data_IF_549059686401
#
_entry.id   IF_549059686401
#
_cell.length_a   1.000
_cell.length_b   1.000
_cell.length_c   1.000
_cell.angle_alpha   90.00
_cell.angle_beta   90.00
_cell.angle_gamma   90.00
#
_symmetry.space_group_name_H-M   'P 1'
#
loop_
_entity.id
_entity.type
_entity.pdbx_description
1 polymer ?
#
# COMPACT_ATOMS: atom_id res chain seq x y z
N UNK A 1 -15.41 0.69 -10.65
CA UNK A 1 -13.83 -0.64 -10.95
C UNK A 1 -13.81 -0.93 -9.25
N UNK A 2 -12.84 -2.17 -9.54
CA UNK A 2 -12.53 -2.38 -8.40
C UNK A 2 -10.65 -2.21 -7.94
N UNK A 3 -10.62 -1.49 -7.17
CA UNK A 3 -8.95 -1.36 -7.13
C UNK A 3 -8.53 -1.65 -6.38
N UNK A 4 -7.13 -2.55 -6.23
CA UNK A 4 -6.05 -2.68 -5.09
C UNK A 4 -5.37 -1.89 -5.35
N UNK A 5 -5.07 -0.81 -4.01
CA UNK A 5 -4.16 0.24 -4.12
C UNK A 5 -3.12 -0.40 -3.67
N UNK A 6 -2.53 -1.19 -2.94
CA UNK A 6 -1.22 -1.61 -2.71
C UNK A 6 -1.35 -3.38 -2.72
N UNK A 7 -0.01 -3.54 -3.30
CA UNK A 7 0.49 -4.91 -3.72
C UNK A 7 1.84 -5.06 -4.27
N UNK A 8 2.82 -6.13 -3.93
CA UNK A 8 4.04 -6.70 -3.93
C UNK A 8 4.21 -7.37 -5.09
N UNK A 9 3.35 -7.16 -5.81
CA UNK A 9 3.40 -8.25 -6.84
C UNK A 9 4.22 -8.13 -8.16
N UNK A 10 4.83 -6.55 -8.37
CA UNK A 10 6.33 -6.64 -9.03
C UNK A 10 6.89 -7.80 -8.37
N UNK A 11 8.00 -8.73 -9.66
CA UNK A 11 8.61 -9.99 -9.43
C UNK A 11 10.05 -9.32 -8.99
N UNK A 12 10.28 -10.04 -7.99
CA UNK A 12 12.07 -10.09 -7.79
C UNK A 12 12.36 -8.46 -7.37
N UNK A 13 11.37 -7.89 -6.64
CA UNK A 13 12.53 -6.45 -6.35
C UNK A 13 12.50 -6.42 -4.95
N UNK A 14 11.33 -7.15 -4.39
CA UNK A 14 11.19 -7.00 -3.03
C UNK A 14 11.05 -8.44 -2.55
N UNK A 15 10.85 -8.50 -0.66
CA UNK A 15 9.74 -9.61 0.00
C UNK A 15 8.72 -10.24 -0.77
N UNK A 16 8.12 -9.66 -1.96
CA UNK A 16 7.02 -9.93 -2.72
C UNK A 16 7.11 -10.55 -3.20
N UNK A 17 6.23 -11.27 -4.42
CA UNK A 17 6.41 -12.27 -5.63
C UNK A 17 7.69 -12.15 -6.14
N UNK A 18 8.16 -13.12 -6.35
CA UNK A 18 9.58 -13.88 -6.72
C UNK A 18 10.19 -14.06 -8.44
N UNK A 19 8.93 -14.36 -9.23
CA UNK A 19 9.04 -14.98 -10.24
C UNK A 19 8.08 -14.00 -10.89
N UNK A 20 8.36 -13.70 -12.42
CA UNK A 20 7.20 -13.77 -13.22
C UNK A 20 6.12 -14.73 -13.87
N UNK A 21 6.01 -15.56 -13.67
CA UNK A 21 5.20 -17.23 -13.80
C UNK A 21 4.58 -16.67 -12.18
N UNK A 22 4.90 -17.07 -11.41
CA UNK A 22 4.51 -16.76 -10.09
C UNK A 22 3.25 -15.16 -10.35
N UNK A 23 3.92 -14.19 -10.37
CA UNK A 23 3.08 -12.78 -10.87
C UNK A 23 1.69 -13.08 -11.82
N UNK A 24 2.15 -13.81 -12.82
CA UNK A 24 1.10 -13.86 -13.92
C UNK A 24 -0.16 -14.50 -13.16
N UNK A 25 0.29 -15.87 -12.48
CA UNK A 25 -0.49 -17.09 -11.60
C UNK A 25 -1.86 -16.30 -10.60
N UNK A 26 -1.05 -14.94 -9.92
CA UNK A 26 -1.44 -14.33 -8.83
C UNK A 26 -2.04 -12.95 -9.86
N UNK A 27 -1.80 -12.45 -10.65
CA UNK A 27 -2.72 -11.68 -11.38
C UNK A 27 -4.07 -12.52 -11.96
N UNK A 28 -4.05 -13.81 -12.84
CA UNK A 28 -5.06 -14.79 -13.24
C UNK A 28 -6.01 -15.22 -11.88
N UNK A 29 -5.53 -14.92 -10.88
CA UNK A 29 -6.39 -15.10 -9.63
C UNK A 29 -7.40 -14.02 -8.92
N UNK A 30 -6.64 -12.53 -9.37
CA UNK A 30 -7.18 -11.33 -9.12
C UNK A 30 -8.28 -11.25 -10.13
N UNK A 31 -7.91 -11.59 -11.21
CA UNK A 31 -9.04 -11.06 -12.17
C UNK A 31 -10.42 -12.03 -11.88
N UNK A 32 -9.81 -13.42 -11.71
CA UNK A 32 -11.48 -13.92 -11.25
C UNK A 32 -12.42 -13.93 -10.18
N UNK A 33 -11.31 -12.89 -9.41
CA UNK A 33 -12.69 -12.38 -8.45
C UNK A 33 -12.39 -10.73 -8.91
N UNK A 34 -12.58 -10.30 -9.99
CA UNK A 34 -13.02 -8.92 -9.96
C UNK A 34 -12.02 -7.96 -10.37
N UNK A 35 -11.10 -8.37 -9.48
CA UNK A 35 -9.94 -7.09 -9.87
C UNK A 35 -10.08 -6.20 -10.82
N UNK A 36 -10.15 -5.40 -11.01
CA UNK A 36 -10.26 -4.22 -12.52
C UNK A 36 -8.79 -3.50 -12.76
N UNK A 37 -8.02 -2.75 -11.50
CA UNK A 37 -7.01 -2.31 -11.26
C UNK A 37 -6.35 -2.59 -10.63
N UNK A 38 -4.97 -2.28 -10.60
CA UNK A 38 -3.84 -2.92 -9.50
C UNK A 38 -2.98 -2.08 -9.30
N UNK A 39 -2.13 -1.26 -8.41
CA UNK A 39 -0.91 -0.84 -8.28
C UNK A 39 -0.10 -1.39 -7.32
N UNK A 40 0.77 -1.70 -8.37
CA UNK A 40 1.96 -2.31 -7.82
C UNK A 40 3.01 -1.66 -6.66
N UNK A 41 3.00 -1.62 -5.57
CA UNK A 41 3.84 -0.78 -4.64
C UNK A 41 5.04 -1.39 -4.19
N UNK A 42 5.97 -2.02 -4.73
CA UNK A 42 7.07 -2.34 -4.11
C UNK A 42 7.82 -1.44 -3.04
N UNK A 43 8.56 -2.17 -2.08
CA UNK A 43 9.24 -1.34 -1.12
C UNK A 43 10.20 -0.48 -1.70
N UNK A 44 10.45 0.67 -1.28
CA UNK A 44 11.55 1.75 -1.22
C UNK A 44 11.81 1.99 0.33
N UNK A 45 13.59 1.21 0.86
CA UNK A 45 13.88 1.51 2.26
C UNK A 45 15.25 1.17 2.57
N UNK A 46 15.56 1.79 3.45
CA UNK A 46 17.20 1.21 3.42
C UNK A 46 17.84 0.13 3.11
N UNK A 47 17.02 -1.13 3.35
CA UNK A 47 17.75 -2.25 3.29
C UNK A 47 17.01 -3.14 2.20
N UNK A 48 16.34 -2.29 1.27
CA UNK A 48 15.58 -2.89 0.08
C UNK A 48 15.82 -1.20 -1.04
N UNK A 49 16.73 -0.53 -1.33
CA UNK A 49 17.11 0.64 -1.70
C UNK A 49 17.00 0.46 -3.03
N UNK A 50 15.80 -0.03 -3.68
CA UNK A 50 14.99 -0.01 -5.24
C UNK A 50 15.05 1.20 -5.97
N UNK A 51 15.69 1.42 -6.92
CA UNK A 51 15.80 2.43 -7.97
C UNK A 51 14.51 2.68 -8.87
N UNK A 52 14.18 3.79 -8.80
CA UNK A 52 12.35 4.47 -9.50
C UNK A 52 13.02 3.48 -11.11
N UNK A 53 14.44 3.99 -11.92
CA UNK A 53 13.93 3.62 -13.32
C UNK A 53 14.42 1.53 -12.97
N UNK A 54 14.98 1.27 -12.30
CA UNK A 54 14.36 -0.34 -11.75
C UNK A 54 13.21 -0.68 -12.31
N UNK A 55 12.84 -0.43 -11.36
CA UNK A 55 11.17 -0.87 -10.62
C UNK A 55 10.30 -0.11 -12.16
N UNK A 56 10.74 0.61 -13.06
CA UNK A 56 9.71 0.93 -13.98
C UNK A 56 10.43 0.00 -15.00
N UNK A 57 11.31 -0.34 -15.59
CA UNK A 57 11.82 -1.48 -16.32
C UNK A 57 11.44 -2.56 -16.12
N UNK A 58 11.20 -3.06 -14.92
CA UNK A 58 10.55 -4.55 -14.26
C UNK A 58 9.00 -4.35 -14.45
N UNK A 59 8.72 -3.18 -14.49
CA UNK A 59 7.33 -2.60 -14.45
C UNK A 59 6.56 -2.98 -16.17
N UNK A 60 7.60 -2.32 -16.74
CA UNK A 60 7.67 -2.49 -17.99
C UNK A 60 7.71 -4.01 -18.78
N UNK A 61 8.34 -4.99 -18.39
CA UNK A 61 8.84 -6.50 -18.64
C UNK A 61 7.16 -7.05 -17.75
N UNK A 62 6.76 -6.55 -16.68
CA UNK A 62 5.58 -7.66 -16.82
C UNK A 62 4.28 -7.08 -16.95
N UNK A 63 4.42 -5.60 -17.60
CA UNK A 63 3.21 -5.39 -18.74
C UNK A 63 3.39 -6.11 -19.92
N UNK A 64 4.29 -6.27 -20.48
CA UNK A 64 5.01 -7.10 -21.82
C UNK A 64 4.37 -8.46 -21.44
N UNK A 65 4.54 -9.11 -20.11
CA UNK A 65 3.99 -10.68 -20.25
C UNK A 65 3.00 -10.30 -20.06
N UNK A 66 2.03 -9.60 -19.43
CA UNK A 66 0.90 -9.63 -18.62
C UNK A 66 -0.37 -9.06 -20.50
N UNK A 67 -1.25 -9.94 -20.62
CA UNK A 67 -1.94 -9.73 -21.67
C UNK A 67 -3.93 -10.01 -20.83
N UNK A 68 -4.17 -9.81 -19.57
CA UNK A 68 -5.45 -9.96 -19.02
C UNK A 68 -5.95 -8.65 -19.05
N UNK A 69 -7.31 -8.25 -18.61
CA UNK A 69 -7.90 -6.99 -17.72
C UNK A 69 -7.53 -6.03 -17.49
N UNK A 70 -6.42 -6.55 -16.20
CA UNK A 70 -6.62 -5.45 -15.10
C UNK A 70 -5.38 -4.83 -15.33
N UNK A 71 -5.93 -3.44 -15.57
CA UNK A 71 -4.86 -1.99 -15.38
C UNK A 71 -3.59 -1.92 -14.36
N UNK A 72 -2.95 -2.70 -14.94
CA UNK A 72 -1.51 -2.70 -14.07
C UNK A 72 -1.20 -0.99 -13.89
N UNK A 73 -0.43 -0.24 -12.41
CA UNK A 73 0.11 0.98 -12.75
C UNK A 73 1.40 0.52 -11.04
N UNK A 74 2.10 1.46 -11.57
CA UNK A 74 3.29 1.47 -10.69
C UNK A 74 3.17 2.72 -9.61
N UNK A 75 3.50 2.81 -8.35
CA UNK A 75 3.61 3.19 -7.76
C UNK A 75 5.33 2.95 -6.63
N UNK A 76 4.94 3.19 -5.33
CA UNK A 76 6.09 2.46 -4.43
C UNK A 76 5.55 2.94 -3.12
N UNK A 77 5.85 1.76 -2.10
CA UNK A 77 5.62 1.94 -0.68
C UNK A 77 7.03 2.38 -0.22
N UNK A 78 6.81 3.76 0.51
CA UNK A 78 8.40 4.24 1.16
C UNK A 78 8.60 3.99 2.66
N UNK A 79 9.35 3.41 3.16
CA UNK A 79 9.45 3.64 4.52
C UNK A 79 10.10 4.68 4.53
N UNK A 80 9.81 5.49 5.73
CA UNK A 80 10.01 6.93 5.99
C UNK A 80 11.12 6.82 7.26
N UNK A 81 11.97 6.67 6.21
CA UNK A 81 13.72 6.28 7.19
C UNK A 81 14.75 7.58 6.08
N UNK A 82 15.95 7.46 6.52
CA UNK A 82 16.85 8.44 5.64
C UNK A 82 16.91 8.58 4.34
N UNK A 83 16.93 6.93 3.54
CA UNK A 83 16.82 7.27 2.03
C UNK A 83 15.44 7.88 1.15
N UNK A 84 14.48 7.61 2.21
CA UNK A 84 13.15 8.59 1.81
C UNK A 84 13.63 10.04 1.70
N UNK A 85 14.12 10.29 2.54
CA UNK A 85 14.41 11.53 2.71
C UNK A 85 15.06 12.34 1.66
N UNK A 86 16.31 11.45 1.58
CA UNK A 86 16.72 11.61 0.80
C UNK A 86 16.11 12.01 -1.12
N UNK A 87 15.39 10.99 -1.59
CA UNK A 87 14.63 10.95 -2.15
C UNK A 87 13.32 12.04 -2.48
N UNK A 88 12.82 12.44 -1.59
CA UNK A 88 12.27 13.29 -1.73
C UNK A 88 12.91 15.11 -1.87
N UNK A 89 13.85 15.17 -1.29
CA UNK A 89 13.96 15.93 -1.79
C UNK A 89 15.12 16.17 -3.35
N UNK A 90 15.37 14.79 -3.29
CA UNK A 90 15.57 14.91 -5.11
C UNK A 90 14.63 14.83 -5.99
N UNK A 91 13.04 14.70 -5.71
CA UNK A 91 12.30 14.40 -6.57
C UNK A 91 11.99 13.15 -7.21
N UNK A 92 12.60 12.08 -6.91
CA UNK A 92 13.15 11.08 -7.64
C UNK A 92 11.88 10.07 -7.01
N UNK A 93 10.64 9.97 -6.91
CA UNK A 93 9.45 9.14 -6.19
C UNK A 93 8.44 8.61 -7.53
N UNK A 94 8.03 7.28 -6.94
CA UNK A 94 6.62 6.74 -7.49
C UNK A 94 5.60 6.77 -7.13
N UNK A 95 4.57 8.15 -7.42
CA UNK A 95 3.44 8.48 -6.80
C UNK A 95 2.30 7.73 -7.02
N UNK A 96 1.40 7.09 -6.11
CA UNK A 96 0.20 6.59 -5.99
C UNK A 96 -0.92 7.48 -6.06
N UNK A 97 -2.20 7.03 -6.82
CA UNK A 97 -3.78 7.61 -7.64
C UNK A 97 -3.15 8.10 -8.91
N UNK A 98 -4.39 8.51 -9.10
CA UNK A 98 -4.64 8.95 -10.71
C UNK A 98 -4.25 10.27 -11.06
N UNK A 99 -4.09 10.61 -9.94
CA UNK A 99 -3.69 12.56 -9.83
C UNK A 99 -2.18 12.86 -9.73
N UNK A 100 -1.60 11.48 -9.51
CA UNK A 100 -0.16 11.52 -9.48
C UNK A 100 0.51 12.53 -8.51
N UNK A 101 -0.67 12.87 -7.27
CA UNK A 101 0.04 13.58 -6.01
C UNK A 101 0.07 13.31 -4.63
N UNK A 102 0.17 11.92 -4.62
CA UNK A 102 -0.02 10.70 -3.35
C UNK A 102 1.45 10.17 -3.61
N UNK A 103 1.64 10.03 -1.95
CA UNK A 103 2.87 9.42 -1.93
C UNK A 103 2.15 7.70 -0.60
N UNK A 104 2.20 7.00 -1.20
CA UNK A 104 1.98 5.38 0.24
C UNK A 104 3.17 5.80 0.77
N UNK A 105 3.04 5.40 2.16
CA UNK A 105 4.33 5.31 3.16
C UNK A 105 4.20 4.64 4.14
N UNK A 106 4.88 4.22 5.06
CA UNK A 106 5.01 3.53 6.08
C UNK A 106 6.29 3.80 7.03
N UNK A 107 5.71 2.66 8.49
CA UNK A 107 7.14 3.26 9.23
C UNK A 107 7.01 1.78 9.86
N UNK A 108 7.74 1.47 10.74
CA UNK A 108 8.36 0.11 11.75
C UNK A 108 6.45 -0.18 12.02
N UNK A 109 6.40 -1.41 12.40
CA UNK A 109 5.34 -1.59 12.82
C UNK A 109 5.47 -1.59 14.62
N UNK A 110 6.77 -1.51 15.10
CA UNK A 110 7.17 -1.54 16.01
C UNK A 110 7.53 -0.25 17.26
N UNK A 111 7.95 0.57 16.21
CA UNK A 111 8.83 2.18 17.01
C UNK A 111 8.38 2.59 15.84
N UNK A 112 7.96 3.67 17.02
CA UNK A 112 7.46 5.34 15.28
C UNK A 112 9.45 6.14 14.86
N UNK A 113 9.36 6.39 14.14
CA UNK A 113 10.87 7.26 13.49
C UNK A 113 10.39 8.37 14.51
N UNK A 114 11.85 9.03 15.10
CA UNK A 114 12.16 10.33 15.58
C UNK A 114 11.10 11.20 16.05
N UNK A 115 10.61 11.48 14.55
CA UNK A 115 9.95 12.62 14.17
C UNK A 115 8.90 12.30 13.11
N UNK A 116 7.58 11.34 13.61
CA UNK A 116 6.87 11.19 12.09
C UNK A 116 6.22 12.13 11.75
N UNK A 117 5.79 13.41 12.71
CA UNK A 117 4.92 14.79 12.56
C UNK A 117 5.74 15.07 11.74
N UNK A 118 7.45 15.87 11.88
CA UNK A 118 7.78 16.00 10.84
C UNK A 118 8.36 15.80 9.68
N UNK A 119 8.52 14.77 9.48
CA UNK A 119 8.50 13.80 8.42
C UNK A 119 7.38 14.05 7.02
N UNK A 120 5.98 13.63 8.06
CA UNK A 120 5.01 13.91 7.42
C UNK A 120 4.51 15.46 6.84
N UNK A 121 4.77 16.62 7.72
CA UNK A 121 4.59 17.89 7.26
C UNK A 121 5.91 18.36 6.40
N UNK A 122 6.64 17.55 6.08
CA UNK A 122 7.98 18.05 4.84
C UNK A 122 7.05 17.43 3.80
N UNK A 123 6.72 16.39 3.57
CA UNK A 123 5.66 15.68 2.54
C UNK A 123 4.88 16.62 1.92
N UNK A 124 4.19 17.38 3.08
CA UNK A 124 2.92 18.42 2.84
C UNK A 124 3.58 19.77 2.15
N UNK A 125 4.91 20.22 2.46
CA UNK A 125 5.70 21.16 2.46
C UNK A 125 5.92 21.47 0.45
N UNK A 126 6.39 19.80 0.57
CA UNK A 126 6.79 19.44 -1.47
C UNK A 126 5.98 19.19 -1.99
N UNK A 127 4.34 19.33 -1.42
CA UNK A 127 3.24 19.88 -2.16
C UNK A 127 2.42 17.57 -2.52
N UNK A 128 2.88 16.96 -1.72
CA UNK A 128 2.29 15.96 -1.90
C UNK A 128 1.17 15.61 -0.78
N UNK A 129 0.47 15.31 -0.83
CA UNK A 129 -0.88 13.99 -0.30
C UNK A 129 0.01 12.66 0.20
N UNK A 130 0.06 12.40 1.93
CA UNK A 130 0.16 11.36 2.45
C UNK A 130 -1.01 10.04 2.14
N UNK A 131 -0.39 8.88 1.83
CA UNK A 131 -0.99 7.92 2.51
C UNK A 131 -0.67 6.78 2.75
N UNK A 132 -1.04 6.97 4.45
CA UNK A 132 -0.08 5.89 5.15
C UNK A 132 -0.61 4.48 5.36
N UNK A 133 0.19 3.90 4.68
CA UNK A 133 -0.19 2.21 5.00
C UNK A 133 -0.20 1.76 5.86
N UNK A 134 -1.59 0.79 6.20
CA UNK A 134 -1.72 0.03 6.82
C UNK A 134 -1.74 0.28 8.89
N UNK A 135 -2.22 1.86 9.04
CA UNK A 135 -2.25 1.78 10.54
C UNK A 135 -2.87 1.25 11.59
N UNK A 136 -3.11 0.39 10.94
CA UNK A 136 -3.55 -0.89 11.84
C UNK A 136 -2.60 -1.74 12.30
N UNK A 137 -1.79 -1.89 11.99
CA UNK A 137 -0.64 -2.53 12.27
C UNK A 137 0.48 -1.92 13.16
N UNK A 138 0.75 -0.54 13.22
CA UNK A 138 1.15 0.07 14.38
C UNK A 138 0.62 -0.26 15.69
N UNK A 139 1.90 -1.16 16.53
CA UNK A 139 1.72 -0.93 17.76
C UNK A 139 1.24 -0.09 18.42
N UNK A 140 2.56 0.81 18.29
CA UNK A 140 2.78 2.20 19.34
C UNK A 140 1.66 3.34 19.19
N UNK A 141 0.62 3.00 17.91
CA UNK A 141 -0.45 3.94 17.98
C UNK A 141 -1.51 3.56 18.50
N UNK A 142 -2.49 4.74 19.00
CA UNK A 142 -3.65 4.45 19.92
C UNK A 142 -4.76 4.94 18.79
N UNK A 143 -5.70 5.29 19.03
CA UNK A 143 -6.61 6.03 19.08
C UNK A 143 -6.62 7.68 19.27
N UNK A 144 -6.19 8.12 19.78
CA UNK A 144 -5.35 9.61 19.64
C UNK A 144 -4.61 9.89 18.68
N UNK A 145 -3.58 9.11 18.16
CA UNK A 145 -2.68 9.33 16.95
C UNK A 145 -3.27 8.91 15.63
N UNK A 146 -4.43 8.43 15.65
CA UNK A 146 -5.16 8.41 13.88
C UNK A 146 -5.59 10.08 13.97
N UNK A 147 -6.67 9.78 15.25
CA UNK A 147 -7.42 11.18 15.09
C UNK A 147 -6.24 12.27 14.87
N UNK A 148 -5.26 12.62 15.17
CA UNK A 148 -4.19 13.70 15.33
C UNK A 148 -3.91 13.51 13.92
N UNK A 149 -3.71 12.03 13.09
CA UNK A 149 -2.61 12.19 11.72
C UNK A 149 -3.85 12.49 10.80
N UNK A 150 -5.06 12.40 10.54
CA UNK A 150 -6.11 12.28 9.63
C UNK A 150 -6.52 14.12 9.64
N UNK A 151 -6.36 14.46 11.01
CA UNK A 151 -6.38 16.06 11.50
C UNK A 151 -5.03 16.71 10.38
N UNK A 152 -4.24 16.45 10.26
CA UNK A 152 -3.76 16.89 9.87
C UNK A 152 -3.49 16.72 7.97
N UNK A 153 -4.20 15.76 7.61
CA UNK A 153 -4.19 15.93 6.56
C UNK A 153 -3.61 14.92 6.16
N UNK A 154 -3.42 13.62 7.06
CA UNK A 154 -2.96 12.16 6.51
C UNK A 154 -3.83 11.27 5.94
N UNK A 155 -4.08 10.27 4.76
CA UNK A 155 -5.16 9.49 4.23
C UNK A 155 -4.52 7.86 4.93
N UNK A 156 -5.47 7.57 5.04
CA UNK A 156 -5.07 5.83 5.69
C UNK A 156 -5.95 4.79 4.23
N UNK A 157 -4.21 4.03 4.37
CA UNK A 157 -5.23 3.10 3.65
C UNK A 157 -4.97 1.47 4.13
N UNK A 158 -6.28 0.79 4.10
CA UNK A 158 -6.60 -0.18 5.08
C UNK A 158 -6.09 -1.10 4.50
N UNK A 159 -5.33 -2.20 4.73
CA UNK A 159 -4.85 -3.91 4.41
C UNK A 159 -6.26 -5.12 4.80
N UNK A 160 -6.60 -5.55 3.87
CA UNK A 160 -7.40 -6.49 3.62
C UNK A 160 -7.70 -7.37 4.46
N UNK A 161 -6.22 -7.80 4.53
CA UNK A 161 -5.39 -8.89 5.41
C UNK A 161 -5.77 -8.71 6.94
N UNK A 162 -5.61 -7.03 7.29
CA UNK A 162 -5.55 -7.05 8.50
C UNK A 162 -7.25 -7.03 9.05
N UNK A 163 -8.15 -7.27 8.45
CA UNK A 163 -9.65 -7.61 8.60
C UNK A 163 -9.63 -9.55 8.42
N UNK A 164 -8.89 -9.85 7.58
CA UNK A 164 -9.75 -11.08 7.66
C UNK A 164 -8.50 -12.09 8.68
N UNK A 165 -7.68 -11.03 9.58
CA UNK A 165 -6.85 -11.31 10.59
C UNK A 165 -5.38 -12.25 10.37
N UNK A 166 -4.89 -11.73 9.19
CA UNK A 166 -3.76 -12.17 9.14
C UNK A 166 -2.30 -12.23 10.15
N UNK A 167 -2.75 -10.93 10.63
CA UNK A 167 -1.94 -9.92 11.25
C UNK A 167 -2.24 -10.14 13.50
N UNK A 168 -2.90 -11.40 13.44
CA UNK A 168 -3.02 -11.29 14.81
C UNK A 168 -4.64 -10.33 14.72
N UNK A 169 -4.93 -10.97 16.45
CA UNK A 169 -6.46 -9.91 16.86
C UNK A 169 -6.53 -8.71 17.54
N UNK A 170 -4.97 -8.36 17.79
CA UNK A 170 -4.63 -6.77 17.87
C UNK A 170 -5.14 -5.63 16.91
N UNK A 171 -4.53 -6.66 15.64
CA UNK A 171 -4.50 -5.74 14.35
C UNK A 171 -6.03 -5.51 13.65
N UNK A 172 -6.20 -6.80 13.99
CA UNK A 172 -8.06 -7.13 13.33
C UNK A 172 -8.96 -6.42 13.97
N UNK A 173 -8.52 -6.08 15.37
CA UNK A 173 -9.44 -4.79 16.09
C UNK A 173 -9.34 -3.42 15.98
N UNK A 174 -7.98 -3.03 15.73
CA UNK A 174 -7.57 -1.83 15.22
C UNK A 174 -8.58 -1.50 13.88
N UNK A 175 -8.05 -2.42 12.93
CA UNK A 175 -8.68 -2.73 11.25
C UNK A 175 -10.23 -2.28 11.34
N UNK A 176 -10.72 -3.07 12.21
CA UNK A 176 -12.39 -2.54 11.99
C UNK A 176 -12.90 -1.77 12.89
N UNK A 177 -11.74 -1.01 14.42
CA UNK A 177 -12.13 -0.32 14.44
C UNK A 177 -12.01 1.18 13.93
N UNK A 178 -10.94 1.52 12.86
CA UNK A 178 -10.70 2.47 12.14
C UNK A 178 -11.67 2.46 10.92
N UNK A 179 -12.20 1.28 10.11
CA UNK A 179 -13.32 1.03 9.45
C UNK A 179 -14.49 1.72 9.86
N UNK A 180 -14.82 1.31 11.37
CA UNK A 180 -16.37 1.64 11.93
C UNK A 180 -16.23 2.96 11.99
N UNK A 181 -15.29 3.79 12.07
CA UNK A 181 -14.89 5.34 12.34
C UNK A 181 -14.96 5.96 11.00
N UNK A 182 -14.96 5.40 9.79
CA UNK A 182 -14.76 5.72 8.41
C UNK A 182 -13.04 6.63 8.48
N UNK A 183 -12.24 6.22 8.69
CA UNK A 183 -10.81 6.93 8.78
C UNK A 183 -10.26 6.48 7.95
N UNK A 184 -10.41 5.05 6.99
CA UNK A 184 -10.09 4.87 5.66
C UNK A 184 -10.43 5.93 4.61
N UNK A 185 -9.45 5.68 3.33
CA UNK A 185 -9.38 6.85 2.27
C UNK A 185 -9.68 5.31 0.85
N UNK A 186 -8.69 4.35 1.19
CA UNK A 186 -8.71 3.52 0.00
C UNK A 186 -8.57 1.83 0.66
N UNK A 187 -8.13 1.05 -0.01
CA UNK A 187 -8.19 -0.09 0.62
C UNK A 187 -6.94 -1.05 -0.46
N UNK A 188 -6.48 -1.72 0.13
CA UNK A 188 -5.08 -2.52 -0.73
C UNK A 188 -4.95 -4.30 -0.07
N UNK A 189 -4.56 -4.69 -0.61
CA UNK A 189 -4.42 -6.10 -0.28
C UNK A 189 -3.35 -6.55 0.38
N UNK A 190 -2.22 -5.55 0.29
CA UNK A 190 -0.72 -5.88 0.72
C UNK A 190 -0.16 -7.30 0.56
N UNK A 191 -0.23 -7.49 -0.69
CA UNK A 191 0.03 -9.29 -0.81
C UNK A 191 1.28 -9.56 -1.56
N UNK A 192 2.08 -9.93 -0.49
CA UNK A 192 3.32 -10.22 -0.77
C UNK A 192 3.77 -12.15 -1.16
N UNK A 193 2.57 -12.80 -0.81
CA UNK A 193 3.04 -14.37 -1.54
C UNK A 193 1.78 -14.89 -1.81
N UNK A 194 1.67 -15.64 -2.68
CA UNK A 194 0.19 -16.42 -3.22
C UNK A 194 -0.75 -17.27 -2.43
N UNK A 195 0.05 -17.98 -1.33
CA UNK A 195 -0.98 -18.14 -0.67
C UNK A 195 -2.19 -17.18 0.16
N UNK A 196 -1.63 -15.74 0.22
CA UNK A 196 -2.33 -14.97 1.11
C UNK A 196 -3.64 -14.77 -0.33
N UNK A 197 -3.71 -14.99 -1.11
CA UNK A 197 -4.90 -14.89 -2.05
C UNK A 197 -6.15 -14.83 -1.20
N UNK A 198 -5.90 -16.14 -1.21
CA UNK A 198 -7.06 -17.24 -0.54
C UNK A 198 -7.55 -16.56 0.59
N UNK A 199 -6.42 -16.44 1.72
CA UNK A 199 -7.29 -15.79 2.62
C UNK A 199 -7.61 -14.35 2.44
N UNK A 200 -7.51 -13.60 1.41
CA UNK A 200 -7.53 -12.40 1.74
C UNK A 200 -9.12 -12.29 0.51
N UNK A 201 -9.23 -12.75 -0.73
CA UNK A 201 -10.12 -13.44 -1.60
C UNK A 201 -11.39 -13.76 -0.48
N UNK A 202 -11.34 -15.34 0.29
CA UNK A 202 -12.43 -15.77 1.01
C UNK A 202 -13.11 -15.03 2.11
N UNK A 203 -11.96 -14.20 2.55
CA UNK A 203 -12.33 -13.58 3.77
C UNK A 203 -13.94 -12.65 2.97
N UNK A 204 -15.12 -12.69 3.66
CA UNK A 204 -16.28 -11.86 2.98
C UNK A 204 -16.04 -10.79 4.21
N UNK A 205 -15.49 -9.75 3.34
CA UNK A 205 -15.54 -8.20 3.90
C UNK A 205 -16.72 -7.60 4.08
N UNK A 206 -16.88 -6.62 4.80
CA UNK A 206 -17.81 -5.86 5.30
C UNK A 206 -18.06 -4.72 4.63
N UNK A 207 -19.51 -4.79 4.15
CA UNK A 207 -20.29 -3.59 2.81
C UNK A 207 -19.18 -2.69 2.65
N UNK A 208 -18.89 -1.90 3.54
CA UNK A 208 -18.22 -0.55 4.03
C UNK A 208 -16.78 -0.45 3.49
N UNK A 209 -16.12 -2.01 3.26
CA UNK A 209 -14.90 -1.77 2.30
C UNK A 209 -15.10 -1.95 0.66
N UNK A 210 -16.36 -1.88 0.03
CA UNK A 210 -16.10 -1.89 -0.73
C UNK A 210 -16.10 -0.30 -1.44
N UNK A 211 -16.62 0.60 -0.81
CA UNK A 211 -16.04 1.96 -1.11
C UNK A 211 -14.81 2.50 -1.20
N UNK A 212 -13.84 1.89 -0.29
CA UNK A 212 -12.74 2.02 -0.60
C UNK A 212 -11.48 1.17 -1.32
N UNK A 213 -12.39 0.31 -2.35
CA UNK A 213 -12.08 -0.51 -3.31
C UNK A 213 -12.06 0.36 -4.63
N UNK A 214 -13.18 1.35 -4.37
CA UNK A 214 -13.70 1.59 -6.08
C UNK A 214 -13.76 3.36 -5.64
N UNK A 215 -12.75 3.93 -4.86
CA UNK A 215 -12.07 5.16 -4.49
C UNK A 215 -11.71 5.79 -5.45
N UNK A 216 -10.67 6.96 -5.45
CA UNK A 216 -9.74 7.64 -6.26
C UNK A 216 -8.73 8.17 -5.23
N UNK A 217 -7.60 8.18 -5.65
CA UNK A 217 -6.77 8.96 -4.57
C UNK A 217 -6.02 10.44 -5.88
#
# INVERSE_FOLDING_TARGET
MLTDFHSHILPGVDDGIRTLDEALDVLARLEREGVESLWLTPHIMEDLPNRTDDLRQRFAELQAAYSGPIRLQLAAEYMLDSLFSERLDAGDLLPIGERGDALLVETSCFTPPMDLDGLLARIRAAGWHTVLAHPERYFYMDHADYRRLLAAGTRFQLNLGSLAGAYGREVRRKAKWLLRHGFYTVAGSDLHRERMVDTILTYRHPERVRPLLTNTL
#
